data_IF_139115387815
#
_entry.id   IF_139115387815
#
_cell.length_a   1.000
_cell.length_b   1.000
_cell.length_c   1.000
_cell.angle_alpha   90.00
_cell.angle_beta   90.00
_cell.angle_gamma   90.00
#
_symmetry.space_group_name_H-M   'P 1'
#
loop_
_entity.id
_entity.type
_entity.pdbx_description
1 polymer ?
#
# COMPACT_ATOMS: atom_id res chain seq x y z
N UNK A 1 -21.71 -9.74 49.87
CA UNK A 1 -20.02 -10.37 50.41
C UNK A 1 -19.36 -9.60 49.25
N UNK A 2 -18.47 -8.50 50.24
CA UNK A 2 -17.77 -7.95 49.70
C UNK A 2 -15.93 -8.59 49.47
N UNK A 3 -15.36 -8.79 48.87
CA UNK A 3 -14.12 -8.71 48.54
C UNK A 3 -12.56 -7.55 47.59
N UNK A 4 -11.55 -7.21 48.12
CA UNK A 4 -10.94 -5.86 48.20
C UNK A 4 -9.63 -6.68 47.41
N UNK A 5 -9.46 -5.61 46.58
CA UNK A 5 -7.97 -5.32 46.43
C UNK A 5 -7.08 -5.96 45.57
N UNK A 6 -5.69 -5.70 44.91
CA UNK A 6 -4.75 -4.14 45.33
C UNK A 6 -4.30 -4.09 43.88
N UNK A 7 -3.83 -2.77 44.16
CA UNK A 7 -2.88 -2.13 43.01
C UNK A 7 -0.70 -2.86 43.40
N UNK A 8 -0.55 -2.75 42.87
CA UNK A 8 1.42 -2.34 43.40
C UNK A 8 2.12 -2.52 42.21
N UNK A 9 2.80 -1.82 41.42
CA UNK A 9 4.28 -1.03 41.53
C UNK A 9 5.47 -2.03 41.66
N UNK A 10 6.25 -1.89 40.71
CA UNK A 10 6.85 -1.08 39.98
C UNK A 10 8.45 -1.36 39.30
N UNK A 11 9.00 -0.85 38.19
CA UNK A 11 10.73 -0.83 38.25
C UNK A 11 11.23 -1.74 37.62
N UNK A 12 12.15 -1.53 36.73
CA UNK A 12 13.49 -0.73 36.20
C UNK A 12 14.48 -1.63 35.52
N UNK A 13 15.11 -0.50 34.45
CA UNK A 13 16.43 -0.57 33.75
C UNK A 13 17.08 -2.02 33.32
N UNK A 14 17.67 -1.59 32.22
CA UNK A 14 19.43 -2.13 32.32
C UNK A 14 19.67 -1.51 31.07
N UNK A 15 21.15 -0.60 31.02
CA UNK A 15 21.73 0.12 29.70
C UNK A 15 22.47 -1.56 29.34
N UNK A 16 23.33 -1.45 28.32
CA UNK A 16 24.76 -2.00 28.11
C UNK A 16 25.21 -1.10 27.02
N UNK A 17 25.48 -0.04 27.18
CA UNK A 17 26.95 0.50 26.12
C UNK A 17 27.99 -0.53 25.63
N UNK A 18 28.77 -0.01 24.53
CA UNK A 18 29.46 -0.11 23.95
C UNK A 18 30.19 0.66 23.26
N UNK A 19 31.26 1.34 24.05
CA UNK A 19 32.52 2.18 23.79
C UNK A 19 33.49 2.46 22.67
N UNK A 20 33.45 2.91 21.62
CA UNK A 20 34.93 2.93 20.50
C UNK A 20 35.70 4.20 21.24
N UNK A 21 36.24 4.24 21.71
CA UNK A 21 37.07 5.66 22.22
C UNK A 21 38.18 6.09 21.13
N UNK A 22 38.50 7.07 20.01
CA UNK A 22 39.84 7.80 19.65
C UNK A 22 40.83 7.17 19.17
N UNK A 23 41.80 7.56 18.08
CA UNK A 23 42.37 8.78 18.70
C UNK A 23 43.11 9.30 17.19
N UNK A 24 43.07 10.49 16.84
CA UNK A 24 43.84 12.16 16.35
C UNK A 24 44.11 11.11 15.29
N UNK A 25 44.23 12.58 13.69
CA UNK A 25 45.35 12.92 13.56
C UNK A 25 44.73 14.67 13.19
N UNK A 26 45.50 15.88 13.72
CA UNK A 26 45.28 16.76 13.10
C UNK A 26 46.33 17.13 11.91
N UNK A 27 45.26 17.53 10.40
CA UNK A 27 46.28 18.10 9.60
C UNK A 27 45.90 19.12 8.99
N UNK A 28 46.29 20.32 9.45
CA UNK A 28 46.13 21.72 9.16
C UNK A 28 46.65 21.73 7.16
N UNK A 29 45.44 22.29 6.97
CA UNK A 29 45.22 22.12 5.46
C UNK A 29 44.25 22.49 4.58
N UNK A 30 44.98 24.10 3.99
CA UNK A 30 44.26 24.93 3.28
C UNK A 30 42.79 25.10 2.11
N UNK A 31 41.87 25.41 2.36
CA UNK A 31 40.89 25.23 1.37
C UNK A 31 39.53 24.34 0.88
N UNK A 32 38.38 24.93 1.07
CA UNK A 32 37.31 24.63 0.28
C UNK A 32 36.96 23.47 -0.06
N UNK A 33 35.23 24.35 0.11
CA UNK A 33 33.87 23.59 -0.59
C UNK A 33 33.54 22.40 0.00
N UNK A 34 32.10 21.83 0.18
CA UNK A 34 31.63 20.86 0.16
C UNK A 34 31.31 20.12 1.35
N UNK A 35 30.24 21.15 1.66
CA UNK A 35 29.29 20.66 2.63
C UNK A 35 28.07 19.59 1.49
N UNK A 36 28.43 18.43 0.91
CA UNK A 36 27.56 17.95 -0.18
C UNK A 36 26.99 16.79 0.72
N UNK A 37 26.00 17.41 1.31
CA UNK A 37 25.02 16.85 2.14
C UNK A 37 24.70 15.91 0.61
N UNK A 38 24.97 14.69 1.06
CA UNK A 38 23.95 13.41 0.30
C UNK A 38 22.79 13.59 0.27
N UNK A 39 22.09 14.95 -0.22
CA UNK A 39 21.02 14.95 -0.99
C UNK A 39 20.52 14.38 -1.96
N UNK A 40 20.27 13.02 -2.52
CA UNK A 40 20.16 12.04 -3.41
C UNK A 40 18.86 13.00 -3.22
N UNK A 41 18.20 14.00 -3.67
CA UNK A 41 17.11 14.36 -3.85
C UNK A 41 16.59 13.15 -5.25
N UNK A 42 16.22 11.85 -4.73
CA UNK A 42 15.19 11.52 -4.97
C UNK A 42 14.13 12.41 -5.74
N UNK A 43 14.12 12.97 -7.35
CA UNK A 43 13.32 13.52 -7.85
C UNK A 43 11.88 13.40 -7.37
N UNK A 44 10.96 14.20 -6.02
CA UNK A 44 9.87 13.91 -5.86
C UNK A 44 9.24 14.01 -6.65
N UNK A 45 8.13 13.28 -7.22
CA UNK A 45 7.50 13.21 -8.36
C UNK A 45 6.30 14.54 -8.05
N UNK A 46 5.97 15.49 -8.69
CA UNK A 46 4.98 16.62 -8.78
C UNK A 46 3.78 16.16 -8.12
N UNK A 47 3.23 16.39 -7.31
CA UNK A 47 1.64 16.49 -6.78
C UNK A 47 0.63 16.55 -7.99
N UNK A 48 0.02 15.48 -8.10
CA UNK A 48 -0.86 14.90 -9.29
C UNK A 48 -0.36 14.27 -10.49
N UNK A 49 0.69 13.93 -10.30
CA UNK A 49 1.78 13.52 -11.44
C UNK A 49 1.24 11.59 -11.08
N UNK A 50 0.87 10.90 -11.81
CA UNK A 50 0.95 9.50 -11.88
C UNK A 50 2.01 8.50 -11.99
N UNK A 51 2.25 7.51 -11.31
CA UNK A 51 3.20 6.40 -11.27
C UNK A 51 2.89 5.41 -11.10
N UNK A 52 3.20 4.56 -12.55
CA UNK A 52 2.99 2.89 -12.49
C UNK A 52 3.88 2.39 -11.64
N UNK A 53 3.40 1.40 -10.68
CA UNK A 53 4.26 0.76 -9.79
C UNK A 53 4.37 -0.75 -9.71
N UNK A 54 5.31 -1.11 -9.19
CA UNK A 54 5.20 -2.83 -9.37
C UNK A 54 4.23 -3.28 -8.89
N UNK A 55 3.70 -4.46 -8.91
CA UNK A 55 2.82 -5.37 -8.22
C UNK A 55 3.21 -6.32 -7.78
N UNK A 56 3.20 -6.66 -6.66
CA UNK A 56 3.72 -7.73 -5.91
C UNK A 56 2.78 -8.52 -4.95
N UNK A 57 2.80 -10.24 -5.10
CA UNK A 57 2.27 -11.20 -4.45
C UNK A 57 1.61 -11.17 -3.11
N UNK A 58 2.86 -10.22 -1.91
CA UNK A 58 1.92 -9.70 -0.68
C UNK A 58 0.93 -8.88 -0.56
N UNK A 59 1.24 -7.84 -1.56
CA UNK A 59 -0.04 -6.74 -2.23
C UNK A 59 -1.24 -7.71 -2.43
N UNK A 60 -1.30 -8.82 -3.46
CA UNK A 60 -2.05 -9.67 -4.56
C UNK A 60 -3.28 -10.08 -3.14
N UNK A 61 -2.01 -10.91 -1.70
CA UNK A 61 -2.84 -11.23 -0.65
C UNK A 61 -3.85 -10.30 -0.31
N UNK A 62 -3.48 -9.38 0.19
CA UNK A 62 -3.72 -8.20 0.75
C UNK A 62 -4.91 -7.67 0.23
N UNK A 63 -5.02 -7.58 -1.36
CA UNK A 63 -6.31 -6.88 -2.03
C UNK A 63 -7.62 -8.36 -1.90
N UNK A 64 -7.04 -9.68 -2.23
CA UNK A 64 -8.18 -10.73 -1.87
C UNK A 64 -8.49 -10.89 -0.72
N UNK A 65 -7.77 -10.26 0.57
CA UNK A 65 -8.74 -10.10 1.93
C UNK A 65 -9.35 -9.08 2.21
N UNK A 66 -9.35 -7.99 0.99
CA UNK A 66 -10.02 -7.21 2.00
C UNK A 66 -11.25 -7.04 0.18
N UNK A 67 -11.06 -7.64 -0.48
CA UNK A 67 -12.38 -8.17 -1.68
C UNK A 67 -13.04 -9.28 -0.77
N UNK A 68 -12.40 -10.01 0.05
CA UNK A 68 -13.26 -11.06 0.64
C UNK A 68 -14.37 -10.73 2.00
N UNK A 69 -13.55 -9.88 2.90
CA UNK A 69 -13.88 -9.12 4.09
C UNK A 69 -14.75 -8.06 3.96
N UNK A 70 -14.40 -6.96 3.22
CA UNK A 70 -15.23 -5.95 2.54
C UNK A 70 -16.76 -6.45 1.87
N UNK A 71 -16.61 -7.68 1.18
CA UNK A 71 -17.66 -7.35 0.08
C UNK A 71 -17.93 -9.13 -0.04
N UNK A 72 -17.29 -9.98 -0.44
CA UNK A 72 -17.57 -11.73 -0.84
C UNK A 72 -18.27 -12.25 0.38
N UNK A 73 -17.79 -12.19 1.27
CA UNK A 73 -17.91 -12.84 2.49
C UNK A 73 -19.16 -12.19 3.38
N UNK A 74 -19.91 -11.38 3.13
CA UNK A 74 -21.28 -10.95 3.32
C UNK A 74 -22.11 -11.25 2.57
N UNK A 75 -21.95 -11.63 1.69
CA UNK A 75 -23.01 -12.32 0.51
C UNK A 75 -22.64 -13.79 0.86
N UNK A 76 -21.75 -14.42 0.47
CA UNK A 76 -21.24 -15.52 0.80
C UNK A 76 -20.73 -16.32 2.05
N UNK A 77 -21.69 -16.40 3.29
CA UNK A 77 -20.90 -16.67 4.75
C UNK A 77 -20.08 -18.18 4.72
N UNK A 78 -20.82 -19.09 4.08
CA UNK A 78 -20.01 -20.59 4.22
C UNK A 78 -19.11 -20.90 3.04
N UNK A 79 -18.94 -19.51 2.68
CA UNK A 79 -17.31 -19.92 1.55
C UNK A 79 -16.58 -19.22 2.54
N UNK A 80 -15.20 -20.59 2.53
CA UNK A 80 -14.20 -20.11 3.15
C UNK A 80 -13.09 -18.86 2.07
N UNK A 81 -12.08 -18.21 3.09
CA UNK A 81 -11.10 -17.43 2.53
C UNK A 81 -10.21 -17.73 1.49
N UNK A 82 -9.83 -19.34 1.73
CA UNK A 82 -9.11 -20.02 1.09
C UNK A 82 -9.64 -20.25 -0.24
N UNK A 83 -10.61 -20.33 -0.67
CA UNK A 83 -11.37 -20.44 -2.10
C UNK A 83 -10.92 -19.04 -2.92
N UNK A 84 -11.04 -17.28 -2.46
CA UNK A 84 -10.64 -16.62 -3.22
C UNK A 84 -9.14 -16.52 -3.45
N UNK A 85 -9.16 -16.36 -5.12
CA UNK A 85 -8.12 -16.55 -5.93
C UNK A 85 -7.66 -14.98 -5.80
N UNK A 86 -6.57 -14.68 -4.87
CA UNK A 86 -6.54 -12.79 -5.22
C UNK A 86 -6.10 -12.53 -6.88
N UNK A 87 -6.46 -11.07 -6.68
CA UNK A 87 -6.10 -10.38 -8.01
C UNK A 87 -4.71 -10.82 -9.26
N UNK A 88 -5.72 -11.16 -10.71
CA UNK A 88 -4.67 -11.27 -11.59
C UNK A 88 -4.45 -9.94 -12.60
N UNK A 89 -3.77 -9.67 -13.08
CA UNK A 89 -3.41 -9.01 -14.47
C UNK A 89 -3.73 -7.43 -13.92
N UNK A 90 -3.09 -7.31 -12.60
CA UNK A 90 -3.50 -6.18 -11.97
C UNK A 90 -2.16 -4.85 -12.58
N UNK A 91 -3.37 -3.60 -12.29
CA UNK A 91 -2.73 -2.41 -12.86
C UNK A 91 -2.55 -1.65 -11.67
N UNK A 92 -1.43 -1.88 -11.35
CA UNK A 92 -0.93 -0.48 -10.02
C UNK A 92 -0.41 0.27 -9.74
N UNK A 93 -0.81 1.62 -8.93
CA UNK A 93 0.05 2.53 -9.82
C UNK A 93 -1.00 3.67 -8.23
N UNK A 94 -0.42 5.10 -8.21
CA UNK A 94 -0.28 6.21 -7.48
C UNK A 94 -0.28 7.61 -7.85
N UNK A 95 -1.62 8.70 -7.43
CA UNK A 95 -1.31 9.71 -7.97
C UNK A 95 -0.73 10.66 -6.77
N UNK A 96 0.07 10.76 -7.33
CA UNK A 96 1.09 11.66 -5.89
C UNK A 96 0.41 13.25 -5.71
N UNK A 97 0.47 12.83 -3.71
CA UNK A 97 -0.28 13.82 -3.37
C UNK A 97 0.86 14.56 -2.88
N UNK A 98 0.55 16.44 -2.24
CA UNK A 98 0.99 17.22 -1.73
C UNK A 98 2.13 16.47 -0.35
N UNK A 99 1.94 15.06 -0.16
CA UNK A 99 2.53 14.27 0.92
C UNK A 99 2.34 13.24 0.84
N UNK A 100 3.08 12.34 1.58
CA UNK A 100 2.96 10.67 1.62
C UNK A 100 1.32 10.43 2.02
N UNK A 101 1.14 11.38 2.98
CA UNK A 101 -0.46 11.13 3.75
C UNK A 101 -1.26 11.39 2.39
N UNK A 102 -1.43 12.38 1.70
CA UNK A 102 -2.40 12.40 0.59
C UNK A 102 -2.38 11.61 -0.65
N UNK A 103 -0.88 11.10 -0.75
CA UNK A 103 -0.98 9.79 -2.21
C UNK A 103 -2.42 9.45 -2.11
N UNK A 104 -2.49 8.70 -3.40
CA UNK A 104 -3.86 7.68 -3.38
C UNK A 104 -2.71 7.03 -4.49
N UNK A 105 -3.65 5.43 -3.61
CA UNK A 105 -2.86 4.41 -4.82
C UNK A 105 -4.31 3.51 -5.18
N UNK A 106 -4.07 3.22 -6.19
CA UNK A 106 -4.97 2.22 -7.08
C UNK A 106 -4.63 1.04 -7.75
N UNK A 107 -5.52 -0.02 -7.39
CA UNK A 107 -5.03 -1.18 -7.83
C UNK A 107 -6.23 -1.54 -8.61
N UNK A 108 -6.46 -1.85 -10.24
CA UNK A 108 -6.84 -2.40 -10.81
C UNK A 108 -6.76 -4.20 -11.48
N UNK A 109 -8.06 -5.12 -11.18
CA UNK A 109 -7.49 -6.36 -12.21
C UNK A 109 -8.74 -7.42 -11.76
N UNK A 110 -8.92 -8.65 -11.69
CA UNK A 110 -9.80 -9.30 -12.31
C UNK A 110 -9.37 -10.11 -11.16
N UNK A 111 -10.26 -10.86 -10.36
CA UNK A 111 -10.67 -11.86 -8.70
C UNK A 111 -11.60 -12.72 -8.69
N UNK A 112 -11.19 -13.85 -8.65
CA UNK A 112 -12.16 -15.00 -8.76
C UNK A 112 -12.31 -15.79 -7.40
N UNK A 113 -13.45 -16.44 -7.15
CA UNK A 113 -13.26 -17.37 -6.61
C UNK A 113 -13.88 -18.62 -7.11
N UNK A 114 -12.89 -19.78 -6.12
CA UNK A 114 -12.66 -21.15 -6.90
C UNK A 114 -14.48 -22.17 -6.62
N UNK A 115 -14.84 -22.28 -7.67
CA UNK A 115 -15.87 -23.17 -7.62
C UNK A 115 -17.45 -22.17 -7.70
N UNK A 116 -17.23 -20.94 -7.95
CA UNK A 116 -17.81 -19.59 -7.76
C UNK A 116 -17.75 -19.28 -9.36
N UNK A 117 -18.80 -19.48 -10.62
CA UNK A 117 -18.42 -19.16 -11.65
C UNK A 117 -18.55 -17.43 -12.79
N UNK A 118 -19.71 -17.28 -11.18
CA UNK A 118 -19.88 -15.65 -10.94
C UNK A 118 -19.36 -14.88 -10.39
N UNK A 119 -18.44 -15.14 -9.49
CA UNK A 119 -17.40 -13.94 -8.80
C UNK A 119 -16.34 -13.37 -9.71
N UNK A 120 -16.02 -14.21 -10.89
CA UNK A 120 -15.16 -13.68 -11.72
C UNK A 120 -15.91 -13.23 -12.90
N UNK A 121 -16.95 -12.75 -12.80
CA UNK A 121 -17.85 -11.64 -14.17
C UNK A 121 -17.68 -10.29 -13.41
N UNK A 122 -18.31 -9.12 -14.46
CA UNK A 122 -18.14 -7.97 -14.10
C UNK A 122 -17.10 -7.46 -14.15
N UNK A 123 -15.57 -7.69 -13.58
CA UNK A 123 -14.14 -7.43 -13.98
C UNK A 123 -14.38 -6.13 -15.02
N UNK A 124 -12.96 -5.71 -14.59
CA UNK A 124 -12.00 -5.36 -13.56
C UNK A 124 -12.88 -4.83 -12.40
N UNK A 125 -11.97 -5.18 -11.54
CA UNK A 125 -12.59 -4.78 -9.75
C UNK A 125 -10.82 -3.97 -9.10
N UNK A 126 -11.61 -2.62 -8.70
CA UNK A 126 -11.08 -1.23 -7.99
C UNK A 126 -10.53 -1.54 -6.27
N UNK A 127 -9.45 -1.35 -6.13
CA UNK A 127 -9.01 -2.00 -4.84
C UNK A 127 -8.46 0.32 -5.02
N UNK A 128 -8.60 1.16 -3.52
CA UNK A 128 -8.03 1.82 -3.48
C UNK A 128 -7.70 2.19 -1.74
N UNK A 129 -6.53 3.30 -1.65
CA UNK A 129 -5.80 3.32 -0.54
C UNK A 129 -5.62 4.90 -0.65
N UNK A 130 -5.57 5.47 0.63
CA UNK A 130 -4.26 7.09 0.98
C UNK A 130 -3.51 7.10 1.36
N UNK A 131 -2.05 6.84 1.35
CA UNK A 131 -0.96 7.08 1.97
C UNK A 131 -1.31 6.13 2.68
N UNK A 132 -0.48 5.80 3.83
CA UNK A 132 -0.67 4.54 4.58
C UNK A 132 -1.51 3.60 5.31
N UNK A 133 -2.68 4.38 4.84
CA UNK A 133 -4.15 4.07 4.83
C UNK A 133 -4.08 2.37 4.46
N UNK A 134 -5.33 2.04 4.82
CA UNK A 134 -6.47 0.86 4.58
C UNK A 134 -6.23 0.34 3.56
N UNK A 135 -6.54 -0.71 2.25
CA UNK A 135 -6.80 -0.79 1.18
C UNK A 135 -8.08 -1.09 1.58
N UNK A 136 -8.87 -0.53 0.35
CA UNK A 136 -10.57 -0.82 0.52
C UNK A 136 -11.07 -0.94 -1.07
N UNK A 137 -11.45 -2.30 -1.00
CA UNK A 137 -12.46 -2.89 -2.05
C UNK A 137 -13.99 -1.57 -2.80
N UNK A 138 -13.62 -1.36 -3.87
CA UNK A 138 -14.26 -0.10 -4.47
C UNK A 138 -15.59 -0.61 -4.74
N UNK A 139 -15.21 -1.84 -5.85
CA UNK A 139 -16.36 -2.45 -6.41
C UNK A 139 -15.05 -2.97 -7.64
N UNK A 140 -16.50 -3.89 -8.93
CA UNK A 140 -16.19 -4.21 -9.98
C UNK A 140 -16.43 -3.14 -10.75
N UNK A 141 -16.58 -3.47 -12.34
CA UNK A 141 -16.72 -2.38 -13.30
C UNK A 141 -17.45 -1.93 -14.32
N UNK A 142 -17.92 -3.53 -13.90
CA UNK A 142 -18.44 -4.45 -15.68
C UNK A 142 -17.46 -4.25 -16.67
N UNK A 143 -16.42 -3.55 -17.10
CA UNK A 143 -15.27 -3.21 -18.20
C UNK A 143 -15.41 -1.60 -17.91
N UNK A 144 -15.83 -0.69 -17.33
CA UNK A 144 -15.88 0.78 -17.47
C UNK A 144 -15.02 1.22 -15.90
N UNK A 145 -13.85 1.32 -16.18
CA UNK A 145 -13.40 2.09 -14.95
C UNK A 145 -12.86 3.57 -14.67
N UNK A 146 -13.17 4.43 -16.09
CA UNK A 146 -12.80 5.88 -15.92
C UNK A 146 -14.04 6.59 -14.47
N UNK A 147 -15.09 6.29 -14.40
CA UNK A 147 -15.78 6.87 -13.37
C UNK A 147 -15.16 6.52 -11.99
N UNK A 148 -14.43 5.72 -11.99
CA UNK A 148 -13.60 5.78 -10.43
C UNK A 148 -11.33 5.85 -10.45
N UNK A 149 -11.39 5.19 -11.58
CA UNK A 149 -9.95 5.30 -11.69
C UNK A 149 -9.34 6.72 -12.98
N UNK A 150 -8.69 7.41 -12.28
CA UNK A 150 -7.97 8.90 -12.33
C UNK A 150 -6.81 8.78 -13.69
N UNK A 151 -7.77 9.70 -14.90
CA UNK A 151 -7.02 9.37 -16.33
C UNK A 151 -5.59 9.30 -16.45
N UNK A 152 -5.19 9.69 -15.80
CA UNK A 152 -3.30 9.76 -15.60
C UNK A 152 -3.24 8.90 -15.37
N UNK A 153 -3.63 8.04 -14.66
CA UNK A 153 -3.37 6.59 -14.17
C UNK A 153 -3.51 5.79 -15.48
N UNK A 154 -4.47 5.52 -16.07
CA UNK A 154 -4.95 4.92 -17.31
C UNK A 154 -3.93 5.49 -18.03
N UNK A 155 -3.48 6.62 -18.73
CA UNK A 155 -2.48 6.95 -19.50
C UNK A 155 -1.06 5.93 -19.25
N UNK A 156 -0.93 5.55 -17.81
CA UNK A 156 1.10 5.27 -17.68
C UNK A 156 0.69 3.67 -17.41
N UNK A 157 -0.53 3.45 -17.52
CA UNK A 157 -0.85 1.61 -17.59
C UNK A 157 -1.22 1.44 -19.47
N UNK A 158 -1.20 2.72 -20.29
CA UNK A 158 -1.39 2.25 -21.28
C UNK A 158 -2.77 1.55 -21.66
N UNK A 159 -4.07 2.11 -21.29
CA UNK A 159 -5.18 1.55 -20.97
C UNK A 159 -6.50 2.77 -21.05
N UNK A 160 -7.40 2.52 -22.27
CA UNK A 160 -8.48 3.11 -22.36
C UNK A 160 -9.41 3.02 -21.25
N UNK A 161 -10.99 3.53 -21.21
CA UNK A 161 -11.88 3.63 -20.13
C UNK A 161 -12.26 2.48 -20.09
N UNK A 162 -12.42 1.68 -20.89
CA UNK A 162 -13.22 0.09 -21.29
C UNK A 162 -12.34 -1.04 -21.93
N UNK A 163 -11.84 -1.82 -20.74
CA UNK A 163 -11.17 -3.03 -20.93
C UNK A 163 -11.50 -4.07 -20.48
N UNK A 164 -11.44 -5.38 -21.02
CA UNK A 164 -11.72 -6.72 -20.24
C UNK A 164 -10.75 -7.95 -20.39
#
# INVERSE_FOLDING_TARGET
MIRTAQLKRATAAAAVGLSIAAVAAATEGTAAAGTTVVQQAAAQARPGTAVNLKFSESLRKTLGDRYYTGYYHRHHPRTPRSRVVGPKGVYYGKIVGRSAASTVYYAVGDIRVKGDPISGQDGPHIWRKKGNGKWAYVGDTGGYVCPTVPRALLRVWHKGCGWY
#
